data_IF_388667516324
#
_entry.id   IF_388667516324
#
_cell.length_a   1.000
_cell.length_b   1.000
_cell.length_c   1.000
_cell.angle_alpha   90.00
_cell.angle_beta   90.00
_cell.angle_gamma   90.00
#
_symmetry.space_group_name_H-M   'P 1'
#
loop_
_entity.id
_entity.type
_entity.pdbx_description
1 polymer ?
#
# COMPACT_ATOMS: atom_id res chain seq x y z
N UNK A 1 -4.65 3.49 14.79
CA UNK A 1 -4.33 2.56 13.75
C UNK A 1 -3.75 3.35 12.42
N UNK A 2 -3.04 2.72 12.16
CA UNK A 2 -1.51 3.80 10.82
C UNK A 2 -2.62 4.54 9.86
N UNK A 3 -4.02 3.56 9.42
CA UNK A 3 -5.00 4.41 8.40
C UNK A 3 -5.18 5.63 8.65
N UNK A 4 -5.07 6.25 10.02
CA UNK A 4 -5.19 8.30 10.16
C UNK A 4 -3.71 8.15 9.49
N UNK A 5 -2.68 8.23 9.49
CA UNK A 5 -1.20 8.42 8.73
C UNK A 5 -1.48 8.58 7.35
N UNK A 6 -1.94 7.38 7.00
CA UNK A 6 -2.80 7.14 4.99
C UNK A 6 -3.79 8.19 4.85
N UNK A 7 -4.49 8.49 5.63
CA UNK A 7 -6.06 9.40 5.21
C UNK A 7 -5.21 11.19 5.03
N UNK A 8 -3.95 11.53 6.25
CA UNK A 8 -4.11 12.88 6.20
C UNK A 8 -2.46 13.11 5.36
N UNK A 9 -1.48 11.58 4.88
CA UNK A 9 -0.56 11.96 4.65
C UNK A 9 -0.57 11.18 3.07
N UNK A 10 -1.00 10.67 2.70
CA UNK A 10 -1.01 9.64 1.83
C UNK A 10 0.05 8.73 1.79
N UNK A 11 0.41 8.69 2.72
CA UNK A 11 1.65 7.54 3.13
C UNK A 11 0.70 6.03 2.67
N UNK A 12 1.51 4.95 2.07
CA UNK A 12 1.37 3.95 1.10
C UNK A 12 -0.22 3.62 0.36
N UNK A 13 -0.03 4.88 -0.05
CA UNK A 13 -1.46 5.16 -1.40
C UNK A 13 -0.67 5.29 -2.97
N UNK A 14 0.22 5.43 -2.93
CA UNK A 14 1.04 5.63 -4.46
C UNK A 14 1.23 4.21 -5.10
N UNK A 15 1.18 4.09 -6.32
CA UNK A 15 1.32 2.92 -7.31
C UNK A 15 2.15 2.32 -6.97
N UNK A 16 2.64 2.11 -5.79
CA UNK A 16 4.22 1.17 -5.31
C UNK A 16 3.14 0.21 -4.33
N UNK A 17 2.40 0.32 -4.08
CA UNK A 17 1.51 -0.25 -2.74
C UNK A 17 1.78 -0.05 -1.35
N UNK A 18 2.97 0.64 -0.86
CA UNK A 18 3.25 0.97 0.11
C UNK A 18 4.34 -0.24 0.40
N UNK A 19 4.63 -1.17 -0.57
CA UNK A 19 6.14 -1.61 -0.80
C UNK A 19 7.14 -0.93 -0.34
N UNK A 20 7.65 0.33 -0.49
CA UNK A 20 8.78 1.40 -0.15
C UNK A 20 8.30 2.09 1.23
N UNK A 21 7.26 2.21 1.80
CA UNK A 21 6.94 3.29 2.50
C UNK A 21 6.14 2.43 4.17
N UNK A 22 5.92 1.05 3.82
CA UNK A 22 4.91 0.39 4.75
C UNK A 22 6.50 0.07 5.95
N UNK A 23 7.61 -0.25 5.85
CA UNK A 23 8.51 -0.64 6.95
C UNK A 23 9.12 1.05 7.80
N UNK A 24 9.18 1.97 6.77
CA UNK A 24 9.48 3.02 7.39
C UNK A 24 8.72 4.00 8.26
N UNK A 25 7.02 3.61 8.27
CA UNK A 25 5.97 4.17 8.94
C UNK A 25 6.46 3.10 10.25
N UNK A 26 6.47 2.19 10.28
CA UNK A 26 6.74 1.16 11.24
C UNK A 26 7.97 1.68 12.17
N UNK A 27 8.72 2.28 11.83
CA UNK A 27 10.18 2.64 12.17
C UNK A 27 9.56 3.40 12.97
N UNK A 28 9.29 5.06 12.54
CA UNK A 28 8.48 6.11 12.91
C UNK A 28 8.22 5.72 14.12
N UNK A 29 6.86 4.66 13.88
CA UNK A 29 6.13 4.72 15.23
C UNK A 29 7.32 4.26 16.44
N UNK A 30 7.83 2.95 16.34
CA UNK A 30 8.62 2.84 17.04
C UNK A 30 9.78 3.98 17.77
N UNK A 31 10.42 5.01 16.77
CA UNK A 31 10.89 5.83 17.72
C UNK A 31 10.30 6.41 18.18
N UNK A 32 8.91 6.71 18.03
CA UNK A 32 8.20 7.66 18.38
C UNK A 32 7.23 6.87 20.14
N UNK A 33 8.22 5.71 20.64
CA UNK A 33 7.75 5.18 21.80
C UNK A 33 6.51 3.77 21.68
N UNK A 34 6.21 3.82 20.34
CA UNK A 34 4.95 2.95 20.27
C UNK A 34 5.36 1.43 20.08
N UNK A 35 5.23 0.45 21.08
CA UNK A 35 5.43 -0.78 20.94
C UNK A 35 4.55 -1.62 19.57
N UNK A 36 4.86 -2.36 18.95
CA UNK A 36 4.31 -3.22 17.79
C UNK A 36 2.72 -3.64 17.94
N UNK A 37 2.07 -3.93 19.15
CA UNK A 37 1.05 -4.33 19.27
C UNK A 37 -0.17 -2.66 19.94
N UNK A 38 0.73 -1.80 19.78
CA UNK A 38 -0.03 -0.53 19.78
C UNK A 38 -0.59 -0.03 18.74
N UNK A 39 0.22 -0.77 17.58
CA UNK A 39 -0.30 0.26 16.30
C UNK A 39 -1.08 -0.88 15.55
N UNK A 40 -2.15 -1.03 14.61
CA UNK A 40 -2.39 -2.07 13.91
C UNK A 40 -1.72 -1.66 12.09
N UNK A 41 -1.50 -2.81 11.82
CA UNK A 41 -0.44 -2.31 10.34
C UNK A 41 -1.95 -2.78 9.13
N UNK A 42 -1.30 -1.97 7.84
CA UNK A 42 -2.41 -1.76 6.62
C UNK A 42 -3.42 -3.21 6.39
N UNK A 43 -4.55 -2.89 6.07
CA UNK A 43 -5.02 -3.82 5.25
C UNK A 43 -4.39 -4.51 4.09
N UNK A 44 -3.80 -5.40 3.27
CA UNK A 44 -3.29 -5.81 2.52
C UNK A 44 -4.68 -5.94 1.02
N UNK A 45 -4.33 -5.36 0.04
CA UNK A 45 -5.39 -5.49 -0.88
C UNK A 45 -4.76 -6.65 -1.96
N UNK A 46 -5.69 -7.30 -3.08
CA UNK A 46 -5.70 -8.15 -3.74
C UNK A 46 -4.90 -7.89 -4.95
N UNK A 47 -4.76 -6.77 -5.24
CA UNK A 47 -3.81 -6.63 -6.80
C UNK A 47 -1.97 -6.31 -5.82
N UNK A 48 -1.22 -7.23 -6.20
CA UNK A 48 -0.14 -6.99 -5.66
C UNK A 48 1.00 -5.63 -7.02
N UNK A 49 -0.14 -5.28 -8.14
CA UNK A 49 0.68 -4.64 -8.99
C UNK A 49 -0.13 -3.80 -9.96
N UNK A 50 -0.07 -2.93 -10.27
CA UNK A 50 -0.88 -2.24 -11.09
C UNK A 50 -1.18 -2.70 -12.85
N UNK A 51 -2.62 -2.83 -12.87
CA UNK A 51 -2.95 -3.30 -14.08
C UNK A 51 -3.91 -2.61 -14.60
N UNK A 52 -3.78 -2.57 -16.11
CA UNK A 52 -4.48 -1.47 -16.62
C UNK A 52 -6.35 -2.49 -16.73
N UNK A 53 -7.12 -1.30 -16.78
CA UNK A 53 -8.94 -1.88 -16.69
C UNK A 53 -8.94 -2.12 -18.07
N UNK A 54 -8.46 -2.46 -19.41
CA UNK A 54 -9.14 -3.07 -20.32
C UNK A 54 -8.67 -4.38 -19.81
N UNK A 55 -7.49 -4.49 -19.07
CA UNK A 55 -7.15 -6.32 -18.96
C UNK A 55 -8.27 -6.34 -17.91
N UNK A 56 -8.33 -5.89 -17.05
CA UNK A 56 -9.58 -6.39 -16.03
C UNK A 56 -10.92 -6.79 -16.48
N UNK A 57 -11.46 -5.74 -17.92
CA UNK A 57 -12.46 -5.86 -18.73
C UNK A 57 -13.05 -6.65 -19.61
N UNK A 58 -11.71 -7.66 -19.74
CA UNK A 58 -11.56 -8.67 -20.99
C UNK A 58 -11.02 -8.05 -21.97
N UNK A 59 -11.09 -6.63 -22.47
CA UNK A 59 -10.63 -5.78 -23.65
C UNK A 59 -9.40 -5.47 -23.59
N UNK A 60 -8.57 -6.08 -23.64
CA UNK A 60 -7.22 -6.21 -23.86
C UNK A 60 -6.74 -7.08 -24.44
N UNK A 61 -6.23 -6.18 -26.21
CA UNK A 61 -5.87 -7.46 -26.73
C UNK A 61 -4.48 -8.39 -26.49
N UNK A 62 -4.93 -9.76 -26.35
CA UNK A 62 -3.95 -10.66 -25.60
C UNK A 62 -2.65 -10.11 -25.82
N UNK A 63 -1.99 -9.48 -24.87
CA UNK A 63 -0.53 -9.48 -25.00
C UNK A 63 -0.52 -9.30 -23.35
N UNK A 64 0.35 -9.76 -22.51
CA UNK A 64 0.94 -9.18 -20.74
C UNK A 64 2.23 -8.61 -20.72
N UNK A 65 2.42 -7.61 -20.68
CA UNK A 65 3.59 -6.52 -20.46
C UNK A 65 4.10 -5.72 -20.92
N UNK A 66 3.37 -5.04 -22.07
CA UNK A 66 3.62 -3.76 -22.83
C UNK A 66 3.43 -2.39 -21.92
#
# INVERSE_FOLDING_TARGET
DINQIKAITRAGMGACGAKTCHSLIQQILRRAGYAPEEFTLNTTRPLFFEVDFKTLANQGKGQPGD
#
